data_IF_375613051405
#
_entry.id   IF_375613051405
#
_cell.length_a   1.000
_cell.length_b   1.000
_cell.length_c   1.000
_cell.angle_alpha   90.00
_cell.angle_beta   90.00
_cell.angle_gamma   90.00
#
_symmetry.space_group_name_H-M   'P 1'
#
loop_
_entity.id
_entity.type
_entity.pdbx_description
1 polymer ?
#
# COMPACT_ATOMS: atom_id res chain seq x y z
N UNK A 1 -22.85 -0.43 -3.80
CA UNK A 1 -20.99 -0.66 -3.79
C UNK A 1 -20.46 0.56 -4.60
N UNK A 2 -20.38 1.62 -3.27
CA UNK A 2 -19.61 2.97 -4.32
C UNK A 2 -17.75 2.50 -4.75
N UNK A 3 -17.63 2.40 -6.23
CA UNK A 3 -16.22 2.18 -6.23
C UNK A 3 -15.04 2.19 -5.70
N UNK A 4 -15.09 3.21 -5.18
CA UNK A 4 -13.97 4.10 -4.18
C UNK A 4 -14.06 2.75 -2.93
N UNK A 5 -14.82 2.46 -2.59
CA UNK A 5 -14.62 1.49 -1.46
C UNK A 5 -13.78 0.35 -1.81
N UNK A 6 -14.40 -0.41 -2.74
CA UNK A 6 -14.04 -1.43 -3.49
C UNK A 6 -12.54 -1.50 -3.95
N UNK A 7 -11.81 -0.17 -4.56
CA UNK A 7 -10.55 -0.13 -4.32
C UNK A 7 -9.57 0.40 -3.62
N UNK A 8 -10.13 0.67 -2.00
CA UNK A 8 -9.51 1.04 -1.07
C UNK A 8 -9.44 -0.09 -0.59
N UNK A 9 -10.55 -1.21 -0.38
CA UNK A 9 -10.23 -2.81 0.30
C UNK A 9 -8.99 -3.09 -0.73
N UNK A 10 -8.34 -3.54 -1.85
CA UNK A 10 -7.57 -3.65 -3.02
C UNK A 10 -6.35 -3.36 -2.16
N UNK A 11 -5.92 -1.97 -2.01
CA UNK A 11 -4.75 -1.17 -1.97
C UNK A 11 -4.41 -1.74 -0.51
N UNK A 12 -5.53 -1.86 0.52
CA UNK A 12 -4.99 -2.03 2.01
C UNK A 12 -4.85 -3.90 1.39
N UNK A 13 -5.01 -4.56 0.86
CA UNK A 13 -4.25 -5.58 0.34
C UNK A 13 -2.49 -5.71 0.20
N UNK A 14 -2.97 -4.61 -0.76
CA UNK A 14 -1.57 -4.03 -1.81
C UNK A 14 -0.65 -4.11 -0.37
N UNK A 15 -0.74 -3.19 0.91
CA UNK A 15 0.05 -2.34 2.02
C UNK A 15 0.83 -3.38 2.98
N UNK A 16 -0.64 -4.96 3.23
CA UNK A 16 -0.56 -5.76 3.50
C UNK A 16 1.23 -6.79 2.93
N UNK A 17 0.93 -6.86 1.78
CA UNK A 17 1.51 -7.44 1.63
C UNK A 17 3.02 -6.79 1.30
N UNK A 18 3.18 -5.94 1.21
CA UNK A 18 4.60 -4.51 1.25
C UNK A 18 4.89 -4.75 2.90
N UNK A 19 4.17 -4.83 3.85
CA UNK A 19 4.56 -4.78 5.09
C UNK A 19 5.45 -6.47 5.32
N UNK A 20 4.49 -7.36 5.05
CA UNK A 20 4.83 -8.97 5.06
C UNK A 20 5.99 -8.94 4.54
N UNK A 21 6.32 -8.23 3.15
CA UNK A 21 7.59 -8.84 2.38
C UNK A 21 8.52 -8.14 2.75
N UNK A 22 8.32 -6.82 3.74
CA UNK A 22 9.56 -6.32 4.11
C UNK A 22 9.49 -6.57 6.01
N UNK A 23 8.86 -7.46 6.86
CA UNK A 23 8.92 -7.58 7.98
C UNK A 23 8.39 -6.33 8.85
N UNK A 24 7.47 -5.86 8.37
CA UNK A 24 6.91 -4.15 9.27
C UNK A 24 4.92 -5.05 9.72
N UNK A 25 4.97 -4.54 10.82
CA UNK A 25 4.00 -4.81 11.52
C UNK A 25 3.71 -3.60 11.05
N UNK A 26 2.41 -3.94 9.92
CA UNK A 26 0.96 -3.62 10.00
C UNK A 26 -0.21 -4.09 10.05
N UNK A 27 -0.92 -3.23 10.57
CA UNK A 27 -2.10 -3.47 11.03
C UNK A 27 -3.47 -2.37 10.54
N UNK A 28 -4.14 -2.80 9.24
CA UNK A 28 -4.97 -1.81 8.41
C UNK A 28 -6.06 -1.38 9.27
N UNK A 29 -6.52 -0.25 9.40
CA UNK A 29 -7.62 -0.18 10.26
C UNK A 29 -8.71 0.15 9.47
N UNK A 30 -10.02 -0.19 9.83
CA UNK A 30 -11.36 -0.13 8.82
C UNK A 30 -11.71 0.99 8.81
N UNK A 31 -12.16 1.29 7.40
CA UNK A 31 -12.30 2.82 6.60
C UNK A 31 -13.60 2.98 7.48
N UNK A 32 -13.72 4.08 7.98
CA UNK A 32 -14.90 4.50 8.55
C UNK A 32 -15.63 5.75 7.35
N UNK A 33 -15.12 5.99 6.45
CA UNK A 33 -15.06 7.28 5.83
C UNK A 33 -16.71 7.07 5.40
N UNK A 34 -17.13 7.80 5.14
CA UNK A 34 -18.72 8.31 4.46
C UNK A 34 -18.67 8.69 3.06
N UNK A 35 -19.19 7.96 2.15
CA UNK A 35 -19.02 8.38 1.10
C UNK A 35 -18.16 7.81 -0.43
N UNK A 36 -17.50 8.58 -1.76
CA UNK A 36 -16.74 7.66 -2.30
C UNK A 36 -15.73 8.51 -1.73
N UNK A 37 -14.32 7.13 -1.96
CA UNK A 37 -12.74 7.79 -1.53
C UNK A 37 -12.53 8.20 -3.40
N UNK A 38 -12.62 9.48 -3.29
CA UNK A 38 -12.29 10.00 -4.62
C UNK A 38 -10.61 10.01 -5.25
N UNK A 39 -9.93 9.47 -3.81
CA UNK A 39 -8.49 9.12 -4.22
C UNK A 39 -7.89 8.06 -3.26
N UNK A 40 -7.89 8.81 -1.75
CA UNK A 40 -7.29 8.16 -0.64
C UNK A 40 -8.47 8.79 0.63
N UNK A 41 -8.38 7.66 1.74
CA UNK A 41 -9.19 8.18 3.03
C UNK A 41 -8.07 8.57 3.64
N UNK A 42 -8.92 9.43 4.24
CA UNK A 42 -7.31 10.28 5.76
C UNK A 42 -6.90 9.08 6.94
N UNK A 43 -7.79 8.01 6.98
CA UNK A 43 -7.16 6.78 7.67
C UNK A 43 -6.36 6.15 6.65
N UNK A 44 -6.22 5.89 5.60
CA UNK A 44 -5.66 5.53 4.55
C UNK A 44 -4.49 6.21 4.11
N UNK A 45 -4.55 7.77 4.53
CA UNK A 45 -2.97 8.17 3.68
C UNK A 45 -2.04 8.25 5.42
N UNK A 46 -2.79 7.88 5.89
CA UNK A 46 -2.09 7.64 7.36
C UNK A 46 -1.69 6.63 7.20
N UNK A 47 -2.15 5.10 7.22
CA UNK A 47 -1.60 3.99 6.98
C UNK A 47 -0.37 4.33 5.61
N UNK A 48 -0.63 4.42 4.44
CA UNK A 48 0.47 4.63 3.74
C UNK A 48 2.00 5.51 3.91
N UNK A 49 1.37 6.69 5.16
CA UNK A 49 2.65 7.39 5.38
C UNK A 49 3.40 6.51 6.83
N UNK A 50 2.98 6.02 7.16
CA UNK A 50 3.40 5.01 8.56
C UNK A 50 4.27 3.73 7.64
N UNK A 51 3.98 3.00 6.73
CA UNK A 51 4.77 2.09 5.90
C UNK A 51 5.93 2.80 4.91
N UNK A 52 5.76 4.23 4.39
CA UNK A 52 6.70 4.66 3.80
C UNK A 52 7.84 4.96 4.76
N UNK A 53 7.54 5.26 5.90
CA UNK A 53 8.50 5.63 6.91
C UNK A 53 9.45 4.65 7.68
N UNK A 54 8.69 3.35 7.31
CA UNK A 54 9.05 1.73 8.17
C UNK A 54 9.66 1.61 6.70
N UNK A 55 9.46 1.76 5.47
CA UNK A 55 10.25 1.46 4.49
C UNK A 55 11.58 2.06 4.27
N UNK A 56 11.60 3.40 4.23
CA UNK A 56 12.65 4.28 4.55
C UNK A 56 13.96 4.54 5.33
N UNK A 57 13.26 3.64 6.39
CA UNK A 57 14.10 3.38 7.94
C UNK A 57 14.76 2.13 7.06
N UNK A 58 14.27 1.15 6.69
CA UNK A 58 14.73 0.00 5.99
C UNK A 58 15.71 0.36 5.02
N UNK A 59 15.30 0.64 4.10
CA UNK A 59 16.21 1.30 3.20
C UNK A 59 17.55 2.28 3.78
N UNK A 60 17.58 2.86 4.57
CA UNK A 60 18.33 3.52 5.40
C UNK A 60 19.73 2.54 5.58
N UNK A 61 19.10 1.61 6.26
CA UNK A 61 20.04 0.71 7.06
C UNK A 61 20.06 -0.53 6.59
N UNK A 62 20.26 -0.55 4.60
CA UNK A 62 21.23 -1.04 3.84
C UNK A 62 20.46 -2.99 3.66
N UNK A 63 19.12 -2.80 4.28
CA UNK A 63 18.36 -3.96 4.11
C UNK A 63 17.06 -3.86 2.70
N UNK A 64 17.87 -4.58 2.02
CA UNK A 64 17.16 -4.43 0.50
C UNK A 64 15.21 -4.40 0.54
N UNK A 65 15.19 -3.37 -0.10
CA UNK A 65 13.27 -3.74 -0.35
C UNK A 65 13.20 -4.57 -0.85
N UNK A 66 12.22 -5.25 -0.48
CA UNK A 66 11.35 -6.35 -1.28
C UNK A 66 10.33 -5.31 -2.33
N UNK A 67 10.59 -4.53 -2.78
CA UNK A 67 9.53 -4.13 -3.67
C UNK A 67 8.73 -5.33 -4.27
N UNK A 68 7.42 -5.73 -3.34
CA UNK A 68 6.43 -6.77 -4.64
C UNK A 68 6.10 -6.02 -5.80
N UNK A 69 6.79 -6.20 -6.75
CA UNK A 69 6.75 -5.53 -8.36
C UNK A 69 5.36 -6.49 -8.66
N UNK A 70 4.34 -5.19 -9.09
CA UNK A 70 3.60 -5.26 -9.76
C UNK A 70 4.28 -5.17 -11.43
N UNK A 71 4.85 -5.64 -11.98
CA UNK A 71 5.40 -5.79 -13.32
C UNK A 71 4.35 -6.77 -14.14
N UNK A 72 3.31 -5.97 -14.74
CA UNK A 72 2.64 -6.44 -15.62
C UNK A 72 2.27 -5.61 -16.64
N UNK A 73 3.17 -5.62 -17.84
CA UNK A 73 2.73 -5.05 -19.33
C UNK A 73 3.85 -4.53 -19.72
N UNK A 74 4.90 -4.10 -21.18
CA UNK A 74 4.71 -5.25 -22.07
C UNK A 74 6.16 -5.24 -22.97
N UNK A 75 6.43 -6.23 -23.13
CA UNK A 75 8.05 -6.28 -24.02
C UNK A 75 6.89 -5.92 -25.12
N UNK A 76 7.86 -4.66 -25.69
CA UNK A 76 7.87 -4.61 -27.28
C UNK A 76 8.72 -5.17 -27.51
N UNK A 77 8.52 -6.63 -28.52
CA UNK A 77 9.58 -7.19 -28.84
C UNK A 77 9.73 -6.24 -30.38
N UNK A 78 10.69 -5.26 -30.96
CA UNK A 78 11.42 -5.06 -32.01
C UNK A 78 10.12 -4.39 -33.53
#
# INVERSE_FOLDING_TARGET
MEKGRAICKVLKDVRQKIANENGISYHPEECHHKGECVGTCPGCEKEIRYLEEQLKNKQHSGLGLKVAGIAAGVCVTV
#
